data_IF_801364877805
#
_entry.id   IF_801364877805
#
_cell.length_a   1.000
_cell.length_b   1.000
_cell.length_c   1.000
_cell.angle_alpha   90.00
_cell.angle_beta   90.00
_cell.angle_gamma   90.00
#
_symmetry.space_group_name_H-M   'P 1'
#
loop_
_entity.id
_entity.type
_entity.pdbx_description
1 polymer ?
#
# COMPACT_ATOMS: atom_id res chain seq x y z
N UNK A 1 -8.91 -2.42 14.77
CA UNK A 1 -9.71 -3.84 13.95
C UNK A 1 -8.94 -4.84 13.96
N UNK A 2 -7.99 -4.15 13.44
CA UNK A 2 -6.46 -4.81 12.73
C UNK A 2 -5.28 -5.39 13.85
N UNK A 3 -5.15 -5.30 15.35
CA UNK A 3 -4.77 -5.34 16.20
C UNK A 3 -3.45 -6.75 16.18
N UNK A 4 -4.53 -7.64 15.74
CA UNK A 4 -3.77 -9.13 15.26
C UNK A 4 -3.19 -9.35 14.37
N UNK A 5 -2.56 -8.47 13.18
CA UNK A 5 -3.01 -8.54 11.44
C UNK A 5 -1.72 -9.71 11.96
N UNK A 6 -0.39 -9.48 12.35
CA UNK A 6 0.65 -10.55 11.87
C UNK A 6 0.42 -11.89 12.43
N UNK A 7 -0.34 -11.98 13.15
CA UNK A 7 -0.62 -12.92 14.10
C UNK A 7 -1.90 -14.30 13.46
N UNK A 8 -2.69 -13.55 12.18
CA UNK A 8 -3.63 -14.22 11.46
C UNK A 8 -3.93 -13.11 10.23
N UNK A 9 -3.71 -14.57 9.41
CA UNK A 9 -3.88 -15.06 7.68
C UNK A 9 -5.10 -14.44 7.26
N UNK A 10 -6.43 -14.54 8.07
CA UNK A 10 -7.16 -13.84 7.63
C UNK A 10 -7.48 -12.46 8.20
N UNK A 11 -7.35 -11.58 9.08
CA UNK A 11 -6.80 -10.83 9.56
C UNK A 11 -5.71 -9.72 8.83
N UNK A 12 -4.70 -10.22 8.27
CA UNK A 12 -3.73 -9.95 7.27
C UNK A 12 -4.44 -9.54 5.82
N UNK A 13 -4.88 -10.39 5.18
CA UNK A 13 -5.73 -10.35 3.96
C UNK A 13 -6.77 -8.85 4.18
N UNK A 14 -7.99 -9.16 5.17
CA UNK A 14 -8.61 -8.26 5.41
C UNK A 14 -7.74 -6.56 5.36
N UNK A 15 -7.06 -6.29 5.79
CA UNK A 15 -6.51 -5.47 6.13
C UNK A 15 -5.77 -4.83 4.76
N UNK A 16 -4.92 -5.69 3.85
CA UNK A 16 -5.09 -5.58 2.85
C UNK A 16 -6.20 -5.10 1.56
N UNK A 17 -6.89 -6.14 1.76
CA UNK A 17 -8.19 -5.84 1.06
C UNK A 17 -8.63 -4.12 1.71
N UNK A 18 -8.64 -3.49 2.68
CA UNK A 18 -9.41 -2.16 3.18
C UNK A 18 -8.35 -1.27 2.74
N UNK A 19 -7.17 -1.72 2.86
CA UNK A 19 -6.42 -0.65 1.58
C UNK A 19 -6.40 -0.60 0.28
N UNK A 20 -7.06 -2.04 -0.26
CA UNK A 20 -7.39 -1.91 -1.60
C UNK A 20 -8.30 -1.07 -1.75
N UNK A 21 -9.73 -1.64 -0.94
CA UNK A 21 -10.98 -0.89 -1.48
C UNK A 21 -11.05 0.75 -1.55
N UNK A 22 -9.80 1.21 0.03
CA UNK A 22 -9.71 2.65 0.01
C UNK A 22 -9.00 3.07 -1.10
N UNK A 23 -8.12 2.88 -1.80
CA UNK A 23 -7.28 3.37 -3.04
C UNK A 23 -8.58 2.92 -4.21
N UNK A 24 -9.14 2.38 -4.19
CA UNK A 24 -10.41 1.99 -5.08
C UNK A 24 -11.41 3.03 -5.25
N UNK A 25 -11.65 3.00 -3.67
CA UNK A 25 -12.49 4.76 -3.85
C UNK A 25 -12.01 5.85 -4.42
N UNK A 26 -10.94 5.69 -3.57
CA UNK A 26 -10.55 7.86 -3.94
C UNK A 26 -9.84 7.50 -5.45
N UNK A 27 -9.55 6.45 -6.14
CA UNK A 27 -9.81 7.03 -7.78
C UNK A 27 -10.79 7.24 -8.33
N UNK A 28 -12.29 6.54 -8.02
CA UNK A 28 -13.17 6.70 -8.55
C UNK A 28 -13.93 8.40 -8.22
N UNK A 29 -13.30 8.60 -7.00
CA UNK A 29 -13.79 10.17 -6.34
C UNK A 29 -12.96 10.93 -7.49
N UNK A 30 -11.75 10.45 -8.06
CA UNK A 30 -11.03 11.65 -8.39
C UNK A 30 -11.38 11.63 -10.18
N UNK A 31 -12.29 10.32 -10.69
CA UNK A 31 -12.45 9.79 -11.94
C UNK A 31 -11.42 9.65 -12.59
N UNK A 32 -10.23 8.75 -11.92
CA UNK A 32 -9.12 8.43 -12.84
C UNK A 32 -9.41 6.99 -12.95
N UNK A 33 -8.90 6.55 -14.69
CA UNK A 33 -9.67 5.15 -14.93
C UNK A 33 -8.23 4.00 -14.32
N UNK A 34 -9.19 3.19 -13.04
CA UNK A 34 -8.53 2.37 -12.44
C UNK A 34 -7.55 1.09 -12.85
N UNK A 35 -7.91 1.17 -14.45
CA UNK A 35 -7.18 0.33 -15.31
C UNK A 35 -5.31 0.49 -15.86
N UNK A 36 -5.62 1.89 -15.31
CA UNK A 36 -4.32 2.42 -15.42
C UNK A 36 -2.79 2.06 -14.41
N UNK A 37 -4.07 1.99 -13.45
CA UNK A 37 -3.37 0.72 -11.97
C UNK A 37 -2.99 -0.45 -11.92
N UNK A 38 -1.58 -0.67 -11.59
CA UNK A 38 -1.38 -2.08 -11.43
C UNK A 38 -1.26 -2.84 -9.75
N UNK A 39 -2.62 -3.18 -9.50
CA UNK A 39 -2.84 -3.59 -7.64
C UNK A 39 -2.76 -4.75 -7.88
N UNK A 40 -2.44 -5.75 -6.20
CA UNK A 40 -1.01 -4.89 -6.14
C UNK A 40 0.17 -5.28 -7.03
N UNK A 41 1.02 -3.99 -7.32
CA UNK A 41 2.36 -4.01 -7.75
C UNK A 41 3.34 -5.09 -7.07
N UNK A 42 3.73 -4.67 -5.98
CA UNK A 42 4.40 -6.16 -5.47
C UNK A 42 3.49 -7.14 -4.39
N UNK A 43 3.70 -8.23 -5.24
CA UNK A 43 3.11 -9.60 -4.88
C UNK A 43 3.96 -10.61 -4.91
N UNK A 44 5.02 -11.18 -3.88
CA UNK A 44 6.06 -12.16 -3.78
C UNK A 44 5.37 -13.15 -3.23
N UNK A 45 5.64 -14.30 -3.61
CA UNK A 45 4.87 -15.74 -3.67
C UNK A 45 6.34 -16.49 -2.99
N UNK A 46 6.00 -17.55 -2.51
CA UNK A 46 6.96 -18.96 -2.41
C UNK A 46 6.63 -19.51 -3.54
N UNK A 47 7.79 -20.49 -4.12
CA UNK A 47 7.64 -21.53 -5.14
C UNK A 47 6.51 -22.87 -5.01
N UNK A 48 5.75 -22.55 -3.35
CA UNK A 48 4.53 -23.12 -3.56
C UNK A 48 3.77 -22.81 -3.67
N UNK A 49 3.21 -21.23 -4.07
CA UNK A 49 2.31 -20.44 -4.43
C UNK A 49 1.90 -19.81 -2.86
N UNK A 50 2.49 -19.88 -1.87
CA UNK A 50 2.46 -19.50 -0.77
C UNK A 50 2.92 -17.95 -0.61
N UNK A 51 1.53 -16.87 -0.41
CA UNK A 51 2.04 -15.92 -0.53
C UNK A 51 3.09 -15.17 0.64
N UNK A 52 4.09 -14.41 0.51
CA UNK A 52 4.96 -13.73 1.46
C UNK A 52 4.58 -12.85 2.33
N UNK A 53 3.39 -12.89 3.33
CA UNK A 53 2.87 -11.80 3.67
C UNK A 53 3.54 -10.75 4.09
N UNK A 54 3.98 -11.04 5.24
CA UNK A 54 4.54 -9.79 5.87
C UNK A 54 5.87 -9.23 4.99
N UNK A 55 6.56 -10.16 4.19
CA UNK A 55 7.21 -9.79 3.29
C UNK A 55 7.01 -8.87 2.14
N UNK A 56 6.18 -8.79 2.30
CA UNK A 56 5.37 -7.72 0.71
C UNK A 56 4.89 -6.28 1.71
N UNK A 57 4.89 -5.56 1.06
CA UNK A 57 3.82 -4.23 1.29
C UNK A 57 2.16 -4.82 1.88
N UNK A 58 1.51 -3.82 2.56
CA UNK A 58 0.72 -4.51 3.00
C UNK A 58 -0.44 -3.81 1.93
N UNK A 59 -0.08 -3.01 0.89
CA UNK A 59 -0.20 -2.09 -0.04
C UNK A 59 0.34 -1.74 -0.86
N UNK A 60 0.56 -1.95 -2.30
CA UNK A 60 1.27 -1.18 -3.51
C UNK A 60 0.76 -1.29 -4.56
N UNK A 61 0.74 0.27 -5.40
CA UNK A 61 0.10 0.51 -6.82
C UNK A 61 1.17 0.63 -7.94
N UNK A 62 0.84 0.19 -8.79
CA UNK A 62 2.03 1.22 -10.23
C UNK A 62 0.92 1.90 -11.14
N UNK A 63 0.81 3.43 -11.43
CA UNK A 63 0.32 3.79 -12.71
C UNK A 63 1.17 3.22 -13.48
N UNK A 64 0.50 2.65 -14.45
CA UNK A 64 1.36 1.90 -16.11
C UNK A 64 1.71 3.39 -17.06
N UNK A 65 1.04 4.29 -16.56
CA UNK A 65 1.27 5.53 -17.64
C UNK A 65 2.39 5.69 -17.63
N UNK A 66 2.98 6.71 -15.98
CA UNK A 66 3.57 7.35 -15.69
C UNK A 66 4.73 6.72 -14.85
N UNK A 67 4.63 5.62 -14.64
CA UNK A 67 5.83 4.90 -13.91
C UNK A 67 5.58 4.91 -12.62
N UNK A 68 4.86 5.62 -11.77
CA UNK A 68 4.94 6.17 -10.69
C UNK A 68 4.73 4.98 -9.96
N UNK A 69 5.18 4.47 -8.74
CA UNK A 69 4.54 3.55 -7.69
C UNK A 69 4.81 4.05 -6.26
N UNK A 70 3.45 3.26 -5.31
CA UNK A 70 3.28 3.75 -4.21
C UNK A 70 3.20 2.12 -3.89
N UNK A 71 4.18 2.53 -2.18
CA UNK A 71 4.02 1.49 -1.64
C UNK A 71 3.96 1.81 -0.19
N UNK A 72 3.16 0.89 0.83
CA UNK A 72 2.66 1.03 1.89
C UNK A 72 3.43 0.01 3.01
N UNK A 73 4.41 0.47 3.97
CA UNK A 73 4.74 -0.90 4.22
C UNK A 73 4.68 -0.32 6.25
N UNK A 74 3.83 -1.63 6.98
CA UNK A 74 3.50 -1.28 8.35
C UNK A 74 4.46 -1.81 8.95
N UNK A 75 5.24 -1.50 10.11
CA UNK A 75 5.90 -1.74 11.14
C UNK A 75 5.73 -1.01 12.52
N UNK A 76 4.95 -2.12 13.20
CA UNK A 76 5.05 -2.02 14.78
C UNK A 76 5.73 -1.18 15.31
N UNK A 77 7.38 -1.04 15.22
CA UNK A 77 8.20 -0.61 15.61
C UNK A 77 8.18 0.92 15.58
N UNK A 78 7.90 1.27 14.12
CA UNK A 78 8.00 2.96 13.65
C UNK A 78 7.24 4.01 14.75
N UNK A 79 8.15 4.68 15.42
CA UNK A 79 7.68 5.84 16.64
C UNK A 79 6.96 6.74 15.59
N UNK A 80 7.72 6.96 14.52
CA UNK A 80 6.56 7.98 13.56
C UNK A 80 5.85 7.55 12.42
N UNK A 81 4.87 8.21 11.38
CA UNK A 81 5.00 8.20 10.52
C UNK A 81 6.05 8.37 9.74
N UNK A 82 6.75 8.06 8.47
CA UNK A 82 7.78 8.54 7.41
C UNK A 82 7.24 8.28 5.35
N UNK A 83 7.73 8.80 5.32
CA UNK A 83 7.65 8.61 3.67
C UNK A 83 8.70 9.32 3.14
N UNK A 84 8.84 8.36 2.24
CA UNK A 84 10.38 9.33 1.44
C UNK A 84 9.97 8.63 -0.56
N UNK A 85 10.74 9.47 -1.03
CA UNK A 85 11.00 8.75 -2.44
C UNK A 85 12.01 7.64 -2.36
N UNK A 86 12.20 6.41 -3.02
CA UNK A 86 12.76 6.38 -3.29
C UNK A 86 14.46 6.61 -4.29
N UNK A 87 15.62 6.81 -3.97
CA UNK A 87 16.52 6.99 -3.90
C UNK A 87 17.12 7.00 -5.56
N UNK A 88 16.69 6.06 -5.99
CA UNK A 88 17.38 5.91 -7.37
C UNK A 88 16.90 6.26 -8.80
N UNK A 89 15.38 6.00 -8.37
CA UNK A 89 14.88 6.13 -9.68
C UNK A 89 13.09 7.66 -9.36
N UNK A 90 12.86 8.13 -8.00
CA UNK A 90 12.50 8.97 -7.74
C UNK A 90 11.04 8.64 -8.04
N UNK A 91 10.65 7.28 -8.97
CA UNK A 91 9.04 7.10 -8.99
C UNK A 91 8.81 6.40 -7.95
N UNK A 92 8.93 6.11 -7.26
CA UNK A 92 8.83 5.36 -6.01
C UNK A 92 8.61 6.25 -4.64
N UNK A 93 7.13 6.51 -4.22
CA UNK A 93 6.92 6.69 -3.12
C UNK A 93 6.46 5.87 -2.13
N UNK A 94 7.33 5.49 -1.17
CA UNK A 94 7.29 4.69 -0.13
C UNK A 94 6.43 5.05 1.82
N UNK A 95 6.05 4.84 2.27
CA UNK A 95 4.97 5.21 2.74
C UNK A 95 5.30 4.26 4.46
N UNK A 96 5.73 4.37 5.42
CA UNK A 96 6.23 3.64 6.79
C UNK A 96 5.31 4.20 7.88
N UNK A 97 4.71 3.37 8.31
CA UNK A 97 4.76 3.27 10.10
C UNK A 97 3.53 2.30 10.27
N UNK A 98 3.40 2.37 11.58
CA UNK A 98 2.34 1.40 12.30
C UNK A 98 0.86 1.58 12.00
N UNK A 99 0.02 0.56 12.17
CA UNK A 99 -1.07 0.67 12.05
C UNK A 99 -1.85 1.47 12.69
N UNK A 100 -1.47 1.79 13.40
CA UNK A 100 -2.11 3.17 14.30
C UNK A 100 -1.90 4.21 13.76
N UNK A 101 -1.18 4.40 12.71
CA UNK A 101 -1.12 5.27 11.71
C UNK A 101 -2.12 5.52 10.67
N UNK A 102 -2.41 4.58 10.65
CA UNK A 102 -3.61 4.06 9.43
C UNK A 102 -4.44 5.17 8.85
N UNK A 103 -5.46 6.33 9.35
CA UNK A 103 -5.85 7.34 9.07
C UNK A 103 -4.89 8.34 8.59
N UNK A 104 -3.62 8.25 8.57
CA UNK A 104 -2.87 9.22 7.99
C UNK A 104 -1.97 8.80 7.27
N UNK A 105 -1.98 7.26 6.93
CA UNK A 105 -1.32 6.69 5.80
C UNK A 105 -2.32 6.67 4.76
N UNK A 106 -3.31 6.80 4.88
CA UNK A 106 -4.87 6.56 3.85
C UNK A 106 -4.71 7.86 3.69
N UNK A 107 -4.65 9.24 4.22
CA UNK A 107 -4.21 10.43 3.93
C UNK A 107 -3.37 10.59 2.50
N UNK A 108 -2.09 10.11 2.77
CA UNK A 108 -1.30 10.26 2.08
C UNK A 108 -1.17 9.28 0.59
N UNK A 109 -2.12 8.47 0.82
CA UNK A 109 -2.35 7.72 -0.72
C UNK A 109 -3.65 8.93 -1.14
N UNK A 110 -4.60 9.39 -0.55
CA UNK A 110 -5.12 9.76 -1.23
C UNK A 110 -4.57 11.17 -1.75
N UNK A 111 -3.38 11.91 -1.57
CA UNK A 111 -2.50 12.68 -1.70
C UNK A 111 -1.75 12.27 -3.27
N UNK A 112 -1.16 11.19 -3.18
CA UNK A 112 -0.16 10.41 -4.28
C UNK A 112 -1.40 10.34 -5.10
N UNK A 113 -2.82 9.74 -5.51
CA UNK A 113 -3.47 9.19 -6.32
C UNK A 113 -4.27 11.01 -6.77
N UNK A 114 -3.87 11.66 -6.17
CA UNK A 114 -4.56 13.10 -6.43
C UNK A 114 -3.39 12.92 -7.56
N UNK A 115 -2.04 13.23 -7.64
CA UNK A 115 -1.58 13.94 -8.11
C UNK A 115 -0.73 12.59 -9.31
N UNK A 116 -1.56 11.76 -9.70
CA UNK A 116 -1.73 10.77 -10.97
C UNK A 116 -2.32 11.56 -12.55
#
# INVERSE_FOLDING_TARGET
MFNYYLNSKSCYLRLEQDFYDFFYLEALKKQIDFKIFKVPYYNTFFSNGTPLMDGNPIFSARNELSGQILRVVLDEGAEKLSFYYDKDAGCELVIFGRLSFMDKIKTKISAWVLAQ
#
